data_IF_015617864138
#
_entry.id   IF_015617864138
#
_cell.length_a   1.000
_cell.length_b   1.000
_cell.length_c   1.000
_cell.angle_alpha   90.00
_cell.angle_beta   90.00
_cell.angle_gamma   90.00
#
_symmetry.space_group_name_H-M   'P 1'
#
loop_
_entity.id
_entity.type
_entity.pdbx_description
1 polymer ?
#
# COMPACT_ATOMS: atom_id res chain seq x y z
N UNK A 1 11.69 -20.42 23.80
CA UNK A 1 10.82 -19.60 23.43
C UNK A 1 9.12 -20.60 23.45
N UNK A 2 7.87 -19.73 24.49
CA UNK A 2 7.36 -20.41 25.03
C UNK A 2 6.10 -20.57 23.92
N UNK A 3 5.28 -21.91 23.45
CA UNK A 3 4.71 -22.26 22.56
C UNK A 3 3.44 -21.69 22.85
N UNK A 4 2.72 -20.53 23.63
CA UNK A 4 1.56 -20.76 24.53
C UNK A 4 0.87 -19.60 23.19
N UNK A 5 1.60 -18.16 22.62
CA UNK A 5 0.78 -17.15 22.66
C UNK A 5 0.38 -17.97 20.73
N UNK A 6 -1.11 -17.78 21.29
CA UNK A 6 -1.66 -18.15 19.85
C UNK A 6 -1.78 -16.57 19.16
N UNK A 7 -1.22 -17.03 17.72
CA UNK A 7 -1.49 -15.40 16.91
C UNK A 7 -3.01 -14.87 16.52
N UNK A 8 -2.63 -13.97 17.44
CA UNK A 8 -4.56 -13.54 17.15
C UNK A 8 -4.78 -13.71 16.33
N UNK A 9 -6.04 -14.14 16.09
CA UNK A 9 -7.05 -14.64 14.69
C UNK A 9 -7.65 -13.45 14.22
N UNK A 10 -7.42 -12.91 13.07
CA UNK A 10 -7.89 -11.78 12.66
C UNK A 10 -8.74 -12.08 12.08
N UNK A 11 -10.01 -11.91 11.96
CA UNK A 11 -11.15 -12.17 11.40
C UNK A 11 -11.42 -10.47 10.55
N UNK A 12 -11.72 -11.00 9.68
CA UNK A 12 -12.34 -9.95 8.82
C UNK A 12 -13.56 -9.77 8.67
N UNK A 13 -14.25 -8.80 9.67
CA UNK A 13 -15.50 -7.67 9.63
C UNK A 13 -16.44 -7.23 8.72
N UNK A 14 -15.37 -6.74 7.83
CA UNK A 14 -16.13 -6.07 6.18
C UNK A 14 -14.99 -6.10 5.48
N UNK A 15 -15.09 -6.03 4.35
CA UNK A 15 -14.93 -5.31 2.80
C UNK A 15 -15.51 -4.10 2.30
N UNK A 16 -15.13 -3.36 1.93
CA UNK A 16 -15.47 -1.78 1.42
C UNK A 16 -14.42 -1.38 0.32
N UNK A 17 -15.10 -1.44 -1.19
CA UNK A 17 -14.18 -1.27 -2.43
C UNK A 17 -14.41 0.51 -2.08
N UNK A 18 -12.98 1.00 -2.47
CA UNK A 18 -13.01 2.07 -2.76
C UNK A 18 -13.26 2.64 -4.04
N UNK A 19 -13.93 3.99 -4.21
CA UNK A 19 -14.58 4.64 -5.11
C UNK A 19 -13.69 5.87 -5.33
N UNK A 20 -12.80 5.06 -6.78
CA UNK A 20 -11.90 6.31 -6.95
C UNK A 20 -12.57 7.21 -8.25
N UNK A 21 -12.33 8.58 -8.06
CA UNK A 21 -12.89 9.35 -9.37
C UNK A 21 -12.25 9.03 -10.51
N UNK A 22 -12.58 9.63 -11.80
CA UNK A 22 -11.97 9.53 -12.69
C UNK A 22 -10.73 10.01 -13.12
N UNK A 23 -10.83 11.40 -13.05
CA UNK A 23 -9.31 12.27 -12.44
C UNK A 23 -8.14 11.29 -11.55
N UNK A 24 -8.69 10.30 -10.53
CA UNK A 24 -7.49 9.79 -9.63
C UNK A 24 -7.22 8.52 -10.74
N UNK A 25 -8.12 7.83 -11.30
CA UNK A 25 -7.97 6.95 -12.55
C UNK A 25 -6.82 7.27 -13.50
N UNK A 26 -7.15 8.14 -14.12
CA UNK A 26 -6.64 8.44 -15.01
C UNK A 26 -5.10 9.20 -14.75
N UNK A 27 -4.62 9.64 -13.61
CA UNK A 27 -3.67 9.97 -13.48
C UNK A 27 -2.53 8.88 -12.66
N UNK A 28 -3.35 7.68 -12.23
CA UNK A 28 -2.66 6.45 -11.94
C UNK A 28 -2.13 5.55 -13.48
N UNK A 29 -3.08 5.56 -14.26
CA UNK A 29 -3.05 5.26 -15.84
C UNK A 29 -2.30 5.99 -16.64
N UNK A 30 -2.29 7.58 -16.40
CA UNK A 30 -0.71 8.29 -17.07
C UNK A 30 0.60 7.72 -16.26
N UNK A 31 0.61 7.63 -15.01
CA UNK A 31 1.58 6.65 -14.37
C UNK A 31 2.05 5.98 -14.75
N UNK A 32 1.37 4.83 -15.38
CA UNK A 32 1.74 3.51 -15.70
C UNK A 32 2.31 3.95 -17.09
N UNK A 33 1.77 4.37 -18.13
CA UNK A 33 2.00 4.54 -19.24
C UNK A 33 3.34 5.29 -19.23
N UNK A 34 3.95 6.28 -17.88
CA UNK A 34 5.26 7.41 -17.84
C UNK A 34 6.17 5.90 -17.81
N UNK A 35 5.60 5.08 -17.13
CA UNK A 35 6.63 4.01 -16.55
C UNK A 35 7.11 2.73 -17.94
N UNK A 36 5.92 2.52 -18.38
CA UNK A 36 6.25 1.56 -19.69
C UNK A 36 7.16 2.54 -20.81
N UNK A 37 6.59 3.46 -20.75
CA UNK A 37 7.58 4.38 -21.89
C UNK A 37 9.03 4.47 -21.63
N UNK A 38 9.47 4.50 -19.68
CA UNK A 38 10.60 5.00 -19.36
C UNK A 38 11.32 3.35 -19.63
N UNK A 39 10.63 1.99 -19.10
CA UNK A 39 11.45 0.56 -18.81
C UNK A 39 11.33 0.01 -21.03
N UNK A 40 10.88 0.91 -21.79
CA UNK A 40 10.68 0.32 -23.22
C UNK A 40 12.59 1.24 -24.01
N UNK A 41 12.66 2.23 -23.25
CA UNK A 41 14.16 3.11 -23.38
C UNK A 41 15.63 2.26 -23.01
N UNK A 42 14.91 1.35 -21.95
CA UNK A 42 16.19 0.87 -21.35
C UNK A 42 16.95 -0.48 -21.73
N UNK A 43 18.08 -0.51 -21.61
CA UNK A 43 18.71 -1.83 -22.10
C UNK A 43 18.27 -3.17 -21.26
N UNK A 44 18.45 -3.31 -19.88
CA UNK A 44 17.93 -4.59 -19.48
C UNK A 44 16.23 -4.54 -18.94
N UNK A 45 15.30 -5.03 -19.29
CA UNK A 45 13.87 -4.63 -19.48
C UNK A 45 13.45 -6.35 -19.10
N UNK A 46 12.85 -5.60 -18.01
CA UNK A 46 11.93 -6.29 -16.72
C UNK A 46 10.38 -6.60 -18.19
N UNK A 47 10.24 -8.00 -18.19
CA UNK A 47 9.23 -8.32 -19.33
C UNK A 47 7.12 -7.38 -18.31
N UNK A 48 7.50 -7.05 -17.41
CA UNK A 48 6.24 -6.79 -16.58
C UNK A 48 6.20 -4.87 -16.89
N UNK A 49 7.49 -4.36 -16.65
CA UNK A 49 7.51 -3.24 -16.55
C UNK A 49 7.16 -2.75 -17.87
N UNK A 50 7.52 -3.37 -18.98
CA UNK A 50 7.15 -3.01 -20.65
C UNK A 50 5.40 -3.27 -21.00
N UNK A 51 4.84 -3.63 -20.20
CA UNK A 51 3.32 -4.14 -20.33
C UNK A 51 2.10 -3.56 -19.43
N UNK A 52 2.78 -3.94 -18.12
CA UNK A 52 1.73 -3.19 -17.04
C UNK A 52 2.10 -2.77 -15.93
N UNK A 53 3.76 -2.19 -16.36
CA UNK A 53 4.22 -1.17 -14.86
C UNK A 53 4.79 -2.12 -14.09
N UNK A 54 5.10 -3.38 -14.35
CA UNK A 54 4.86 -3.86 -12.86
C UNK A 54 4.16 -3.74 -12.25
N UNK A 55 2.90 -4.36 -12.39
CA UNK A 55 1.53 -3.44 -11.69
C UNK A 55 2.11 -5.13 -10.48
N UNK A 56 1.39 -4.41 -9.36
CA UNK A 56 1.55 -5.34 -7.80
C UNK A 56 0.65 -4.92 -6.85
N UNK A 57 -0.26 -5.86 -6.64
CA UNK A 57 -1.27 -6.13 -5.40
C UNK A 57 -0.73 -6.00 -4.35
N UNK A 58 -0.64 -4.88 -3.94
CA UNK A 58 0.52 -4.51 -2.25
C UNK A 58 -0.69 -3.78 -0.73
N UNK A 59 -0.03 -4.08 -0.16
CA UNK A 59 -1.37 -4.17 1.15
C UNK A 59 -0.48 -3.19 2.36
N UNK A 60 -1.63 -1.86 2.39
CA UNK A 60 -0.68 -0.52 3.45
C UNK A 60 -1.85 -1.18 4.94
N UNK A 61 -0.84 -1.40 5.83
CA UNK A 61 -1.47 -1.19 7.20
C UNK A 61 -2.00 -0.14 7.75
N UNK A 62 -3.11 0.50 8.23
CA UNK A 62 -3.05 1.39 9.24
C UNK A 62 -5.19 1.04 9.97
N UNK A 63 -5.36 2.17 11.02
CA UNK A 63 -6.21 1.68 11.97
C UNK A 63 -7.44 2.72 11.06
N UNK A 64 -8.77 2.02 11.98
CA UNK A 64 -9.59 3.06 11.83
C UNK A 64 -10.39 3.24 12.87
N UNK A 65 -10.99 4.58 13.16
CA UNK A 65 -11.87 5.11 14.11
C UNK A 65 -13.57 4.93 14.43
N UNK A 66 -13.14 5.20 12.90
CA UNK A 66 -14.58 5.57 12.62
C UNK A 66 -15.65 4.20 12.18
N UNK A 67 -16.87 4.27 11.73
CA UNK A 67 -17.53 2.95 11.00
C UNK A 67 -18.03 1.78 12.31
N UNK A 68 -18.69 2.78 13.41
CA UNK A 68 -18.90 1.66 14.65
C UNK A 68 -20.34 1.25 14.46
N UNK A 69 -21.30 1.63 13.50
CA UNK A 69 -22.39 1.84 13.56
C UNK A 69 -22.45 1.47 11.55
N UNK A 70 -23.24 0.24 11.02
CA UNK A 70 -23.58 0.28 9.39
C UNK A 70 -23.77 1.68 8.66
N UNK A 71 -23.50 2.11 7.91
CA UNK A 71 -24.46 3.28 6.95
C UNK A 71 -24.99 2.46 5.70
N UNK A 72 -25.40 3.15 5.15
CA UNK A 72 -26.01 2.12 3.58
C UNK A 72 -24.86 2.52 2.60
N UNK A 73 -24.84 3.71 2.92
CA UNK A 73 -23.18 4.08 1.65
C UNK A 73 -22.32 4.98 2.77
N UNK A 74 -21.41 3.62 3.08
CA UNK A 74 -20.16 4.35 3.68
C UNK A 74 -19.43 5.28 2.89
N UNK A 75 -19.40 7.01 3.42
CA UNK A 75 -18.24 8.20 3.03
C UNK A 75 -17.31 7.93 4.47
N UNK A 76 -16.03 8.25 3.12
CA UNK A 76 -14.76 8.62 4.07
C UNK A 76 -15.08 9.64 5.69
N UNK A 77 -14.91 9.53 6.59
CA UNK A 77 -15.05 10.40 7.64
C UNK A 77 -14.45 11.63 7.84
N UNK A 78 -14.41 12.71 8.15
CA UNK A 78 -13.49 13.96 8.64
C UNK A 78 -12.81 13.54 10.14
N UNK A 79 -12.89 12.68 10.78
CA UNK A 79 -12.05 12.16 12.47
C UNK A 79 -10.54 11.98 12.02
N UNK A 80 -9.86 13.17 12.75
CA UNK A 80 -8.28 12.93 12.15
C UNK A 80 -7.73 11.37 12.64
N UNK A 81 -8.51 11.08 13.86
CA UNK A 81 -8.32 9.93 14.48
C UNK A 81 -8.10 8.86 13.66
N UNK A 82 -9.01 8.78 12.54
CA UNK A 82 -9.26 7.69 11.27
C UNK A 82 -8.00 7.64 10.01
N UNK A 83 -6.87 6.81 10.47
CA UNK A 83 -6.04 6.93 10.04
C UNK A 83 -6.49 6.54 8.35
N UNK A 84 -7.70 5.49 8.28
CA UNK A 84 -7.66 4.96 7.19
C UNK A 84 -8.26 5.57 5.98
N UNK A 85 -9.07 6.85 6.85
CA UNK A 85 -10.09 7.60 6.08
C UNK A 85 -8.84 8.64 4.99
N UNK A 86 -7.80 8.83 6.98
CA UNK A 86 -6.99 10.28 5.84
C UNK A 86 -6.46 9.72 4.94
N UNK A 87 -5.59 8.60 4.79
CA UNK A 87 -4.83 8.12 3.74
C UNK A 87 -5.72 7.65 2.62
N UNK A 88 -6.80 7.66 2.80
CA UNK A 88 -7.50 7.11 1.51
C UNK A 88 -7.50 8.61 0.53
N UNK A 89 -8.38 9.72 1.52
CA UNK A 89 -8.96 11.25 1.06
C UNK A 89 -7.22 11.51 0.53
N UNK A 90 -6.63 12.37 1.55
CA UNK A 90 -4.85 12.31 0.93
C UNK A 90 -4.56 11.49 -0.48
N UNK A 91 -4.93 9.99 -0.56
CA UNK A 91 -4.89 9.79 -1.48
C UNK A 91 -3.10 9.07 -1.43
N UNK A 92 -2.52 8.53 -0.17
CA UNK A 92 -0.81 8.73 0.28
C UNK A 92 -0.52 9.77 0.01
N UNK A 93 -1.02 10.89 -0.30
CA UNK A 93 0.01 12.28 -0.62
C UNK A 93 -0.48 13.48 0.60
N UNK A 94 0.87 12.95 1.63
CA UNK A 94 1.05 13.31 2.73
C UNK A 94 2.26 13.89 2.86
N UNK A 95 2.81 14.66 3.95
CA UNK A 95 4.08 15.27 3.94
C UNK A 95 5.04 14.50 3.91
N UNK A 96 4.60 13.54 5.19
CA UNK A 96 5.72 12.21 5.73
C UNK A 96 5.98 11.81 4.65
N UNK A 97 5.00 11.25 3.59
CA UNK A 97 4.99 10.20 2.53
C UNK A 97 5.45 11.11 0.90
N UNK A 98 5.26 12.13 0.93
CA UNK A 98 6.35 12.99 0.27
C UNK A 98 8.19 12.89 0.38
N UNK A 99 8.25 12.95 1.56
CA UNK A 99 10.26 13.10 1.88
C UNK A 99 10.09 11.38 1.74
N UNK A 100 9.49 10.25 2.57
CA UNK A 100 9.85 8.83 2.71
C UNK A 100 9.45 7.88 1.69
N UNK A 101 8.73 8.33 0.59
CA UNK A 101 7.87 7.52 -0.18
C UNK A 101 6.57 6.67 0.41
N UNK A 102 5.90 5.66 0.04
CA UNK A 102 4.69 4.56 0.82
C UNK A 102 5.47 3.97 0.48
N UNK A 103 5.80 3.11 1.70
CA UNK A 103 5.79 1.57 2.33
C UNK A 103 4.75 0.78 2.17
N UNK A 104 4.68 -0.49 0.94
CA UNK A 104 3.56 -0.76 1.38
C UNK A 104 3.81 -2.33 1.53
N UNK A 105 3.32 -3.16 2.12
CA UNK A 105 4.22 -4.58 2.18
C UNK A 105 3.25 -6.04 1.25
N UNK A 106 4.09 -6.96 0.56
CA UNK A 106 3.46 -7.63 -0.45
C UNK A 106 3.01 -8.87 0.11
N UNK A 107 2.91 -8.89 1.71
CA UNK A 107 2.17 -10.04 2.66
C UNK A 107 1.08 -9.25 3.35
N UNK A 108 0.24 -9.69 3.95
CA UNK A 108 -1.19 -9.71 4.75
C UNK A 108 -0.63 -10.13 6.40
N UNK A 109 0.27 -11.02 6.59
CA UNK A 109 1.25 -11.18 7.60
C UNK A 109 1.65 -9.93 8.63
N UNK A 110 2.62 -9.80 7.93
CA UNK A 110 3.60 -8.97 8.02
C UNK A 110 3.25 -7.43 8.51
N UNK A 111 2.11 -7.17 7.73
CA UNK A 111 1.00 -5.97 7.89
C UNK A 111 0.57 -5.67 9.10
N UNK A 112 0.27 -6.95 9.71
CA UNK A 112 -0.20 -7.45 10.60
C UNK A 112 0.07 -7.60 11.91
N UNK A 113 1.43 -8.14 11.95
CA UNK A 113 2.00 -8.43 13.05
C UNK A 113 2.99 -6.87 13.81
N UNK A 114 3.06 -5.67 12.51
CA UNK A 114 3.04 -4.55 12.80
C UNK A 114 2.39 -4.09 13.66
N UNK A 115 0.89 -4.13 13.55
CA UNK A 115 -0.22 -3.95 14.06
C UNK A 115 -0.15 -4.23 15.61
N UNK A 116 0.22 -5.39 15.54
CA UNK A 116 0.21 -6.12 16.91
C UNK A 116 0.91 -5.30 17.78
N UNK A 117 2.12 -5.08 17.64
CA UNK A 117 2.45 -4.09 18.87
C UNK A 117 2.32 -2.55 18.89
N UNK A 118 1.29 -2.67 18.10
CA UNK A 118 -0.07 -1.36 18.41
C UNK A 118 -1.11 -1.79 19.06
N UNK A 119 -0.88 -1.66 20.55
CA UNK A 119 -1.91 -1.92 21.99
C UNK A 119 -2.66 -0.58 21.74
N UNK A 120 -3.31 -0.45 20.74
CA UNK A 120 -4.57 0.86 20.60
C UNK A 120 -5.64 -0.01 20.78
N UNK A 121 -5.88 -0.08 22.11
CA UNK A 121 -7.33 -0.45 22.64
C UNK A 121 -8.40 -0.48 22.19
N UNK A 122 -8.66 0.88 21.38
CA UNK A 122 -9.94 1.44 20.82
C UNK A 122 -10.24 1.58 19.76
N UNK A 123 -8.71 1.49 18.80
CA UNK A 123 -8.86 1.37 17.13
C UNK A 123 -9.13 0.24 16.59
N UNK A 124 -9.64 0.19 15.45
CA UNK A 124 -9.94 -1.37 14.37
C UNK A 124 -8.66 -1.32 13.85
N UNK A 125 -8.48 -2.49 13.78
CA UNK A 125 -7.22 -2.78 12.46
C UNK A 125 -7.91 -2.72 11.25
N UNK A 126 -7.38 -1.91 10.08
CA UNK A 126 -8.02 -2.25 8.62
C UNK A 126 -6.46 -1.75 7.41
N UNK A 127 -6.59 -2.55 6.81
CA UNK A 127 -5.91 -2.76 5.65
C UNK A 127 -6.31 -2.13 4.54
N UNK A 128 -5.60 -1.33 3.55
CA UNK A 128 -5.82 -1.21 2.29
C UNK A 128 -5.52 -1.97 1.34
N UNK A 129 -5.92 -2.50 0.43
CA UNK A 129 -5.19 -3.14 -0.79
C UNK A 129 -5.21 -1.83 -2.10
N UNK A 130 -4.04 -1.88 -2.45
CA UNK A 130 -3.79 -1.05 -3.72
C UNK A 130 -3.61 -1.87 -4.55
N UNK A 131 -3.36 -1.39 -5.79
CA UNK A 131 -3.10 -1.38 -7.12
C UNK A 131 -2.03 -0.78 -6.97
N UNK A 132 -0.89 -0.97 -7.47
CA UNK A 132 0.77 -0.45 -6.94
C UNK A 132 1.33 -0.60 -8.21
N UNK A 133 2.07 0.15 -9.19
CA UNK A 133 2.49 0.55 -10.68
C UNK A 133 4.10 0.51 -9.67
N UNK A 134 4.17 -0.62 -10.01
CA UNK A 134 6.20 -0.41 -9.32
C UNK A 134 7.23 -0.31 -9.95
N UNK A 135 6.94 -0.38 -11.20
CA UNK A 135 8.24 -0.11 -12.15
C UNK A 135 9.44 -1.18 -12.04
N UNK A 136 10.49 -0.33 -12.55
CA UNK A 136 11.44 -0.53 -12.15
C UNK A 136 11.73 -0.55 -10.16
N UNK A 137 12.80 -1.67 -10.03
CA UNK A 137 12.93 -1.95 -8.39
C UNK A 137 14.31 -1.90 -8.15
N UNK A 138 14.73 -1.00 -7.46
CA UNK A 138 16.19 -0.96 -6.94
C UNK A 138 16.31 -1.58 -5.52
N UNK A 139 17.40 -2.18 -5.13
CA UNK A 139 17.74 -2.53 -3.75
C UNK A 139 18.31 -1.67 -2.63
N UNK A 140 17.81 -1.42 -1.77
CA UNK A 140 18.00 -0.97 -0.81
C UNK A 140 19.40 -0.95 -0.24
N UNK A 141 19.76 -2.13 -0.77
CA UNK A 141 21.59 -2.26 -0.64
C UNK A 141 22.11 -1.75 -1.42
N UNK A 142 22.22 -1.62 -2.30
CA UNK A 142 23.48 -0.96 -3.37
C UNK A 142 23.81 0.29 -3.35
N UNK A 143 23.23 1.48 -2.67
CA UNK A 143 23.49 2.56 -2.63
C UNK A 143 23.56 3.20 -3.73
N UNK A 144 23.54 3.09 -4.82
CA UNK A 144 23.86 3.78 -6.37
C UNK A 144 22.15 4.16 -6.45
N UNK A 145 21.98 5.42 -6.58
CA UNK A 145 20.88 5.44 -6.84
C UNK A 145 20.85 5.84 -8.22
N UNK A 146 20.47 4.57 -8.83
CA UNK A 146 20.17 4.71 -10.22
C UNK A 146 18.34 4.95 -9.96
N UNK A 147 18.01 5.72 -11.41
CA UNK A 147 16.23 6.08 -11.20
C UNK A 147 15.42 5.12 -11.23
N UNK A 148 15.24 4.35 -9.94
CA UNK A 148 14.62 3.45 -10.17
C UNK A 148 12.89 4.36 -9.68
N UNK A 149 12.00 3.28 -9.91
CA UNK A 149 10.27 3.83 -9.88
C UNK A 149 9.92 3.34 -8.36
N UNK A 150 10.32 2.62 -7.86
CA UNK A 150 10.05 1.85 -6.43
C UNK A 150 11.61 1.48 -5.66
N UNK A 151 11.14 1.34 -4.39
CA UNK A 151 12.87 0.76 -3.49
C UNK A 151 12.36 -0.55 -2.66
N UNK A 152 12.89 -1.90 -3.50
CA UNK A 152 12.20 -2.99 -3.02
C UNK A 152 13.42 -3.52 -1.38
N UNK A 153 12.60 -4.34 -0.79
CA UNK A 153 13.41 -4.93 0.28
C UNK A 153 13.31 -6.18 0.09
N UNK A 154 14.55 -7.06 -0.15
CA UNK A 154 14.73 -8.28 0.02
C UNK A 154 14.60 -9.12 0.62
N UNK A 155 13.44 -10.08 1.17
CA UNK A 155 14.10 -10.92 2.49
C UNK A 155 14.81 -11.82 2.32
N UNK A 156 15.19 -12.49 3.62
CA UNK A 156 15.62 -13.81 3.74
C UNK A 156 15.82 -14.97 2.80
N UNK A 157 14.58 -14.96 2.41
CA UNK A 157 14.02 -16.63 1.03
C UNK A 157 13.96 -15.68 -0.08
N UNK A 158 14.89 -14.34 -0.63
CA UNK A 158 14.33 -13.58 -1.78
C UNK A 158 13.42 -13.27 -2.19
N UNK A 159 12.40 -13.68 -1.98
CA UNK A 159 10.97 -12.77 -1.62
C UNK A 159 11.03 -11.39 -1.22
N UNK A 160 10.27 -10.23 -2.04
CA UNK A 160 9.97 -8.77 -1.86
C UNK A 160 9.29 -8.90 -0.84
N UNK A 161 9.35 -8.86 0.82
CA UNK A 161 8.62 -8.19 1.85
C UNK A 161 7.77 -6.98 1.69
N UNK A 162 8.38 -5.61 1.18
CA UNK A 162 8.14 -4.42 0.97
C UNK A 162 8.74 -3.73 0.31
N UNK A 163 7.76 -2.90 -0.64
CA UNK A 163 8.29 -1.74 -1.58
C UNK A 163 7.49 -0.35 -1.28
N UNK A 164 9.18 0.39 -1.57
CA UNK A 164 8.91 1.57 -1.21
C UNK A 164 8.54 2.79 -1.85
N UNK A 165 7.32 3.46 -2.41
CA UNK A 165 6.72 4.20 -3.53
C UNK A 165 6.68 5.67 -3.30
N UNK A 166 8.27 6.06 -3.99
CA UNK A 166 8.02 7.22 -3.40
C UNK A 166 6.80 8.37 -4.48
N UNK A 167 6.22 7.95 -5.55
CA UNK A 167 5.34 8.65 -6.46
C UNK A 167 3.58 8.35 -5.83
N UNK A 168 3.05 9.16 -5.04
CA UNK A 168 1.90 8.37 -4.97
C UNK A 168 0.63 8.32 -5.77
N UNK A 169 1.19 8.90 -6.74
CA UNK A 169 0.41 8.45 -8.29
C UNK A 169 0.11 6.92 -8.95
N UNK A 170 1.23 6.42 -8.52
CA UNK A 170 1.88 4.98 -8.68
C UNK A 170 0.62 4.28 -7.67
N UNK A 171 0.27 4.64 -6.77
CA UNK A 171 -0.70 4.11 -5.82
C UNK A 171 -2.49 4.30 -6.19
N UNK A 172 -3.22 3.39 -6.03
CA UNK A 172 -4.52 3.22 -6.50
C UNK A 172 -5.42 2.23 -5.33
N UNK A 173 -5.74 2.94 -4.02
CA UNK A 173 -6.59 2.26 -3.56
C UNK A 173 -7.43 1.69 -3.51
N UNK A 174 -7.82 0.31 -3.69
CA UNK A 174 -8.94 -0.41 -4.22
C UNK A 174 -9.92 -1.26 -3.33
N UNK A 175 -9.52 -1.51 -2.42
CA UNK A 175 -10.24 -2.00 -1.09
C UNK A 175 -9.99 -1.24 0.05
N UNK A 176 -10.58 -1.50 1.23
CA UNK A 176 -10.83 -1.47 2.46
C UNK A 176 -10.89 -2.26 3.39
N UNK A 177 -10.14 -3.37 3.93
CA UNK A 177 -10.22 -4.77 4.61
C UNK A 177 -10.29 -4.48 6.94
N UNK A 178 -11.28 -4.46 6.74
CA UNK A 178 -11.74 -4.05 8.53
C UNK A 178 -11.68 -5.27 9.42
N UNK A 179 -10.43 -5.48 10.48
CA UNK A 179 -10.30 -6.45 11.16
C UNK A 179 -11.49 -6.61 12.35
N UNK A 180 -11.93 -7.39 12.81
CA UNK A 180 -12.22 -7.25 14.74
C UNK A 180 -11.28 -6.95 15.71
#
# INVERSE_FOLDING_TARGET
>A
MDPSKSKPSWKIKRVLKVKNSIEILKRFEDYREKVIKKANQQHERHPRSTIDGNELLLFYGTTMACCRKPKPVPELCKDPSCRACRIIHSRFDMEFTRKNGVRLSTSSEEVCDNMVSFKLKKLKRAVIVCRVIAGSIGNTIDGAREDFDSIGRIGPHSNLEYLVVPNPSAILPCFLIVFN
#
